data_IF_813921275934
#
_entry.id   IF_813921275934
#
_cell.length_a   1.000
_cell.length_b   1.000
_cell.length_c   1.000
_cell.angle_alpha   90.00
_cell.angle_beta   90.00
_cell.angle_gamma   90.00
#
_symmetry.space_group_name_H-M   'P 1'
#
loop_
_entity.id
_entity.type
_entity.pdbx_description
1 polymer ?
#
# COMPACT_ATOMS: atom_id res chain seq x y z
N UNK A 1 -3.80 10.54 -13.67
CA UNK A 1 -4.08 11.03 -14.98
C UNK A 1 -3.63 13.00 -14.90
N UNK A 2 -3.79 13.21 -13.50
CA UNK A 2 -3.75 14.74 -13.31
C UNK A 2 -2.52 15.33 -12.62
N UNK A 3 -1.44 14.09 -12.57
CA UNK A 3 -0.70 14.54 -12.11
C UNK A 3 0.58 14.55 -13.64
N UNK A 4 1.87 15.32 -13.17
CA UNK A 4 2.79 15.47 -14.26
C UNK A 4 3.13 14.42 -15.21
N UNK A 5 3.29 13.28 -14.58
CA UNK A 5 3.73 11.63 -14.22
C UNK A 5 2.04 11.24 -15.07
N UNK A 6 1.25 11.76 -15.46
CA UNK A 6 -0.19 11.05 -16.00
C UNK A 6 0.26 10.00 -16.85
N UNK A 7 1.49 10.01 -17.89
CA UNK A 7 1.65 8.95 -18.41
C UNK A 7 2.04 7.94 -17.81
N UNK A 8 2.07 7.26 -16.63
CA UNK A 8 2.37 6.64 -15.74
C UNK A 8 0.77 5.87 -15.43
N UNK A 9 -0.36 6.26 -15.49
CA UNK A 9 -1.57 5.68 -15.25
C UNK A 9 -1.78 4.58 -16.06
N UNK A 10 -2.32 3.77 -15.52
CA UNK A 10 -2.44 2.00 -15.80
C UNK A 10 -3.47 2.42 -17.49
N UNK A 11 -3.72 3.23 -17.48
CA UNK A 11 -4.83 3.40 -19.04
C UNK A 11 -3.93 3.77 -19.66
N UNK A 12 -3.02 4.65 -19.57
CA UNK A 12 -1.66 5.66 -20.33
C UNK A 12 -0.75 4.54 -20.97
N UNK A 13 -0.81 3.66 -19.77
CA UNK A 13 0.16 2.23 -20.21
C UNK A 13 0.06 1.35 -20.82
N UNK A 14 -1.55 1.36 -21.21
CA UNK A 14 -2.55 0.40 -22.30
C UNK A 14 -3.01 -0.65 -21.31
N UNK A 15 -3.63 -0.43 -19.61
CA UNK A 15 -4.59 -1.12 -19.89
C UNK A 15 -5.82 -1.00 -20.30
N UNK A 16 -6.78 -2.35 -20.20
CA UNK A 16 -8.02 -1.78 -20.81
C UNK A 16 -8.75 -1.15 -20.25
N UNK A 17 -9.26 -1.51 -18.69
CA UNK A 17 -10.09 -1.05 -17.43
C UNK A 17 -9.02 -0.90 -16.39
N UNK A 18 -9.69 0.62 -15.27
CA UNK A 18 -9.10 0.31 -14.23
C UNK A 18 -9.92 0.94 -13.24
N UNK A 19 -9.53 0.49 -12.00
CA UNK A 19 -10.56 1.18 -10.88
C UNK A 19 -10.07 1.58 -10.12
N UNK A 20 -10.04 2.88 -10.18
CA UNK A 20 -9.28 3.85 -8.89
C UNK A 20 -10.14 4.10 -7.77
N UNK A 21 -9.43 3.80 -6.19
CA UNK A 21 -9.62 4.29 -5.14
C UNK A 21 -9.64 5.82 -5.14
N UNK A 22 -11.06 6.61 -5.57
CA UNK A 22 -10.96 8.39 -4.95
C UNK A 22 -10.60 8.65 -3.93
N UNK A 23 -10.74 8.04 -2.81
CA UNK A 23 -10.60 8.40 -1.54
C UNK A 23 -9.47 8.42 -0.62
N UNK A 24 -8.50 7.63 -1.41
CA UNK A 24 -7.06 7.72 -1.15
C UNK A 24 -6.35 8.94 -1.56
N UNK A 25 -6.18 9.82 -2.55
CA UNK A 25 -5.80 11.32 -2.86
C UNK A 25 -6.49 11.86 -3.40
N UNK A 26 -7.65 12.08 -3.77
CA UNK A 26 -8.23 12.76 -4.15
C UNK A 26 -9.82 12.86 -2.87
N UNK A 27 -10.18 13.89 -3.15
CA UNK A 27 -11.06 14.68 -2.13
C UNK A 27 -12.45 13.93 -2.30
N UNK A 28 -12.58 12.76 -1.47
CA UNK A 28 -13.83 11.88 -2.11
C UNK A 28 -13.78 11.00 -0.44
N UNK A 29 -14.92 11.21 0.09
CA UNK A 29 -15.48 10.08 0.89
C UNK A 29 -14.82 8.59 1.10
N UNK A 30 -14.29 7.95 2.12
CA UNK A 30 -14.43 6.61 1.65
C UNK A 30 -15.40 5.58 1.10
N UNK A 31 -14.71 4.58 0.44
CA UNK A 31 -15.90 3.92 -0.40
C UNK A 31 -15.98 4.79 -1.84
N UNK A 32 -15.30 5.38 -2.00
CA UNK A 32 -15.55 6.28 -3.33
C UNK A 32 -14.42 6.28 -4.44
N UNK A 33 -14.73 5.70 -5.48
CA UNK A 33 -14.03 5.12 -6.57
C UNK A 33 -14.57 5.29 -7.55
N UNK A 34 -13.32 5.49 -9.11
CA UNK A 34 -13.49 5.77 -10.29
C UNK A 34 -13.41 4.39 -11.15
N UNK A 35 -14.57 3.82 -12.38
CA UNK A 35 -14.03 3.44 -13.07
C UNK A 35 -13.44 3.63 -14.51
N UNK A 36 -12.14 3.76 -14.78
CA UNK A 36 -11.50 4.14 -16.09
C UNK A 36 -12.26 2.93 -17.10
N UNK A 37 -11.76 3.94 -18.30
CA UNK A 37 -12.12 2.77 -19.60
C UNK A 37 -11.40 3.27 -20.50
N UNK A 38 -10.27 2.50 -21.08
CA UNK A 38 -9.33 2.48 -22.02
C UNK A 38 -9.93 2.41 -23.39
N UNK A 39 -9.38 3.12 -24.69
CA UNK A 39 -9.90 3.00 -26.06
C UNK A 39 -9.67 1.66 -26.28
N UNK A 40 -9.12 0.56 -25.62
CA UNK A 40 -8.58 -0.50 -25.60
C UNK A 40 -10.20 -1.81 -24.56
N UNK A 41 -11.02 -0.96 -24.01
CA UNK A 41 -11.28 -1.82 -23.35
C UNK A 41 -12.40 -2.37 -24.10
N UNK A 42 -12.79 -3.83 -23.32
CA UNK A 42 -13.26 -5.00 -24.36
C UNK A 42 -14.92 -4.49 -24.60
N UNK A 43 -15.27 -3.59 -23.54
CA UNK A 43 -16.91 -3.12 -23.46
C UNK A 43 -16.64 -1.08 -23.58
N UNK A 44 -17.23 -0.82 -24.29
CA UNK A 44 -17.25 0.56 -24.40
C UNK A 44 -18.81 1.17 -24.87
N UNK A 45 -19.51 0.59 -24.40
CA UNK A 45 -20.77 0.60 -24.21
C UNK A 45 -21.18 0.87 -22.90
N UNK A 46 -21.69 2.54 -22.75
CA UNK A 46 -21.93 2.43 -21.73
C UNK A 46 -23.20 2.12 -20.62
N UNK A 47 -24.11 1.89 -21.43
CA UNK A 47 -25.18 0.98 -21.30
C UNK A 47 -25.15 -0.28 -20.26
N UNK A 48 -24.04 -0.86 -21.34
CA UNK A 48 -23.66 -1.97 -20.90
C UNK A 48 -22.54 -2.58 -19.25
N UNK A 49 -21.88 -0.96 -19.55
CA UNK A 49 -21.00 -1.07 -18.18
C UNK A 49 -21.82 -0.47 -16.77
N UNK A 50 -22.80 0.40 -17.40
CA UNK A 50 -23.86 0.41 -16.14
C UNK A 50 -24.81 -0.91 -15.87
N UNK A 51 -24.86 -1.40 -16.62
CA UNK A 51 -25.96 -2.42 -16.05
C UNK A 51 -25.15 -3.59 -15.56
N UNK A 52 -23.75 -3.62 -16.16
CA UNK A 52 -22.79 -4.71 -15.67
C UNK A 52 -22.27 -4.23 -13.52
N UNK A 53 -22.41 -2.60 -13.74
CA UNK A 53 -22.06 -2.19 -12.44
C UNK A 53 -23.58 -2.55 -11.23
N UNK A 54 -24.99 -2.19 -12.27
CA UNK A 54 -25.75 -2.59 -11.11
C UNK A 54 -26.24 -4.10 -10.64
N UNK A 55 -25.39 -4.99 -11.26
CA UNK A 55 -25.07 -6.31 -10.72
C UNK A 55 -24.72 -6.52 -9.63
N UNK A 56 -23.55 -5.87 -9.29
CA UNK A 56 -22.79 -6.28 -8.18
C UNK A 56 -23.25 -4.85 -7.16
N UNK A 57 -23.50 -3.82 -7.15
CA UNK A 57 -23.85 -2.52 -6.89
C UNK A 57 -25.15 -2.54 -5.77
N UNK A 58 -24.68 -1.68 -4.54
CA UNK A 58 -26.15 -1.94 -3.61
C UNK A 58 -27.22 -1.04 -4.23
N UNK A 59 -27.96 -2.08 -3.96
CA UNK A 59 -29.75 -1.24 -4.28
C UNK A 59 -30.23 0.02 -3.41
N UNK A 60 -28.99 0.63 -2.31
CA UNK A 60 -29.49 1.75 -1.36
C UNK A 60 -28.15 2.53 -1.53
N UNK A 61 -27.60 3.09 -2.92
CA UNK A 61 -26.32 3.92 -2.58
C UNK A 61 -26.24 4.84 -1.68
N UNK A 62 -24.90 5.19 -1.21
CA UNK A 62 -24.59 6.16 -0.24
C UNK A 62 -24.64 7.79 -0.68
N UNK A 63 -25.66 8.72 -0.28
CA UNK A 63 -25.50 9.69 -1.15
C UNK A 63 -24.58 10.73 -0.94
N UNK A 64 -24.11 10.41 0.52
CA UNK A 64 -23.02 10.91 0.62
C UNK A 64 -21.66 10.73 0.20
N UNK A 65 -21.62 9.29 -0.30
CA UNK A 65 -19.99 8.98 -1.25
C UNK A 65 -20.63 9.79 -2.75
N UNK A 66 -22.12 9.40 -3.38
CA UNK A 66 -22.15 10.12 -4.81
C UNK A 66 -22.07 11.65 -4.50
N UNK A 67 -22.52 12.18 -3.63
CA UNK A 67 -22.14 13.67 -3.71
C UNK A 67 -20.59 13.98 -3.33
N UNK A 68 -19.84 12.97 -2.64
CA UNK A 68 -18.13 13.28 -2.68
C UNK A 68 -17.96 13.76 -3.78
N UNK A 69 -18.25 12.34 -4.63
CA UNK A 69 -17.32 12.05 -6.12
C UNK A 69 -17.91 13.13 -6.99
N UNK A 70 -18.89 13.73 -7.11
CA UNK A 70 -19.50 14.72 -8.23
C UNK A 70 -18.75 15.94 -7.74
N UNK A 71 -18.77 16.32 -6.36
CA UNK A 71 -17.93 17.77 -5.65
C UNK A 71 -16.67 17.26 -6.04
N UNK A 72 -15.71 16.13 -5.98
CA UNK A 72 -14.71 16.10 -6.30
C UNK A 72 -14.28 16.06 -7.58
N UNK A 73 -15.17 15.97 -8.33
CA UNK A 73 -15.50 16.31 -10.32
C UNK A 73 -15.24 17.96 -10.29
N UNK A 74 -16.06 18.57 -9.03
CA UNK A 74 -16.39 20.25 -9.57
C UNK A 74 -14.88 20.71 -8.98
N UNK A 75 -14.75 20.18 -7.83
CA UNK A 75 -12.85 20.84 -7.40
C UNK A 75 -11.77 20.59 -8.70
N UNK A 76 -12.00 19.18 -9.14
CA UNK A 76 -11.15 18.99 -10.12
C UNK A 76 -10.61 19.81 -11.47
N UNK A 77 -11.96 19.94 -11.85
CA UNK A 77 -11.98 21.12 -12.97
C UNK A 77 -12.29 22.83 -12.28
N UNK A 78 -11.85 22.99 -11.28
CA UNK A 78 -11.60 24.44 -10.76
C UNK A 78 -9.83 24.49 -10.03
N UNK A 79 -9.09 23.65 -10.92
CA UNK A 79 -7.70 24.26 -11.14
C UNK A 79 -7.11 23.45 -9.77
N UNK A 80 -7.35 21.97 -9.49
CA UNK A 80 -6.86 20.81 -8.05
C UNK A 80 -5.84 20.20 -8.98
N UNK A 81 -5.66 20.09 -10.52
CA UNK A 81 -4.31 19.74 -10.82
C UNK A 81 -2.48 20.34 -10.75
N UNK A 82 -2.99 21.82 -10.85
CA UNK A 82 -1.91 22.59 -10.21
C UNK A 82 -1.79 22.78 -8.53
N UNK A 83 -2.14 22.29 -7.59
CA UNK A 83 -2.33 22.31 -6.47
C UNK A 83 -1.33 20.79 -6.64
N UNK A 84 -2.01 19.99 -7.29
CA UNK A 84 -1.65 17.90 -6.99
C UNK A 84 -0.01 18.57 -7.46
N UNK A 85 0.48 19.22 -8.47
CA UNK A 85 1.86 20.20 -8.73
C UNK A 85 2.37 20.69 -8.42
N UNK A 86 2.16 21.78 -7.34
CA UNK A 86 3.34 22.20 -6.20
C UNK A 86 2.98 21.33 -5.46
N UNK A 87 2.20 20.36 -4.59
CA UNK A 87 2.61 19.27 -4.01
C UNK A 87 3.71 18.65 -4.14
N UNK A 88 3.52 17.61 -5.14
CA UNK A 88 4.62 16.96 -6.01
C UNK A 88 6.27 18.10 -5.65
N UNK A 89 5.92 19.02 -5.77
CA UNK A 89 7.12 19.76 -5.68
C UNK A 89 7.44 19.56 -4.27
N UNK A 90 7.07 20.37 -3.33
CA UNK A 90 7.13 19.84 -1.96
C UNK A 90 7.38 18.85 -1.65
N UNK A 91 7.09 17.86 -2.05
CA UNK A 91 7.70 16.23 -1.52
C UNK A 91 8.47 16.38 -2.63
N UNK A 92 8.80 16.56 -3.18
CA UNK A 92 10.53 16.33 -4.28
C UNK A 92 11.60 17.15 -3.40
N UNK A 93 11.06 18.09 -3.18
CA UNK A 93 12.16 18.86 -2.32
C UNK A 93 12.40 18.32 -0.85
N UNK A 94 11.15 18.28 0.30
CA UNK A 94 11.14 17.08 1.44
C UNK A 94 12.24 15.94 1.29
N UNK A 95 12.10 14.96 0.12
CA UNK A 95 12.58 13.80 0.30
C UNK A 95 14.26 14.29 -0.16
N UNK A 96 14.41 15.06 -1.05
CA UNK A 96 16.09 15.82 -1.01
C UNK A 96 16.64 16.30 0.27
N UNK A 97 16.30 16.63 0.75
CA UNK A 97 16.31 17.31 2.06
C UNK A 97 16.91 16.38 3.28
N UNK A 98 15.91 15.22 2.89
CA UNK A 98 16.01 14.22 4.24
C UNK A 98 17.26 13.41 3.56
N UNK A 99 17.25 12.75 2.57
CA UNK A 99 18.18 12.46 1.87
C UNK A 99 19.37 12.51 1.92
N UNK A 100 19.85 14.21 2.18
CA UNK A 100 21.26 15.46 2.35
C UNK A 100 21.08 14.93 3.61
N UNK A 101 20.54 14.85 4.62
CA UNK A 101 20.68 14.78 5.98
C UNK A 101 21.34 13.30 6.23
N UNK A 102 20.62 12.47 6.15
CA UNK A 102 21.27 10.64 6.14
C UNK A 102 22.45 10.51 5.35
N UNK A 103 22.75 11.42 4.02
CA UNK A 103 24.33 11.17 3.50
C UNK A 103 24.93 11.86 4.27
N UNK A 104 24.87 13.16 5.27
CA UNK A 104 25.84 13.74 6.09
C UNK A 104 25.61 13.15 7.36
N UNK A 105 25.20 12.12 7.96
CA UNK A 105 25.42 11.38 8.85
C UNK A 105 26.14 9.91 8.47
N UNK A 106 26.52 10.07 7.43
CA UNK A 106 27.28 8.61 7.08
C UNK A 106 25.96 7.20 6.61
N UNK A 107 25.01 7.43 6.39
CA UNK A 107 23.70 6.49 6.17
C UNK A 107 24.04 5.88 5.07
N UNK A 108 24.24 4.11 5.61
CA UNK A 108 24.07 3.70 4.10
C UNK A 108 23.64 3.07 2.81
N UNK A 109 22.51 4.21 2.66
CA UNK A 109 21.88 4.41 1.51
C UNK A 109 20.50 5.65 1.78
N UNK A 110 19.81 5.52 0.89
CA UNK A 110 18.58 7.11 0.77
C UNK A 110 17.90 6.58 1.98
N UNK A 111 17.28 7.74 2.79
CA UNK A 111 16.55 7.84 3.62
C UNK A 111 15.03 7.96 3.17
N UNK A 112 14.74 8.35 1.98
CA UNK A 112 13.27 9.16 1.22
C UNK A 112 13.72 7.64 0.06
N UNK A 113 12.87 7.13 -0.36
CA UNK A 113 12.71 6.67 -1.71
C UNK A 113 12.23 7.26 -2.77
N UNK A 114 12.75 6.85 -4.17
CA UNK A 114 11.93 7.08 -5.27
C UNK A 114 10.14 6.18 -5.16
N UNK A 115 9.25 6.87 -5.52
CA UNK A 115 7.95 6.53 -4.95
C UNK A 115 6.76 6.92 -5.73
N UNK A 116 5.91 6.96 -5.15
CA UNK A 116 4.64 7.46 -6.13
C UNK A 116 4.37 9.18 -5.08
N UNK A 117 4.32 10.08 -6.37
CA UNK A 117 4.42 11.20 -6.14
C UNK A 117 4.03 11.94 -5.40
N UNK A 118 2.83 11.67 -4.47
CA UNK A 118 2.33 12.00 -3.15
C UNK A 118 2.46 10.99 -2.20
N UNK A 119 3.37 9.94 -2.07
CA UNK A 119 3.48 9.16 -1.01
C UNK A 119 5.00 9.93 -0.72
N UNK A 120 5.47 9.39 0.45
CA UNK A 120 6.95 9.40 1.10
C UNK A 120 7.05 8.21 1.86
N UNK A 121 8.17 7.39 0.84
CA UNK A 121 8.15 6.21 1.48
C UNK A 121 10.06 6.36 2.37
N UNK A 122 9.92 6.04 3.49
CA UNK A 122 10.91 5.75 4.33
C UNK A 122 11.36 4.54 4.31
N UNK A 123 12.73 4.34 4.41
CA UNK A 123 13.63 3.27 4.33
C UNK A 123 14.01 2.98 5.70
N UNK A 124 13.45 2.98 7.03
CA UNK A 124 13.86 2.99 8.26
C UNK A 124 15.12 2.13 8.65
N UNK A 125 15.48 1.45 7.59
CA UNK A 125 16.77 0.42 8.26
C UNK A 125 17.97 1.20 8.09
N UNK A 126 18.11 2.40 7.07
CA UNK A 126 19.46 3.39 6.71
C UNK A 126 19.33 3.90 8.47
N UNK A 127 18.12 4.29 9.40
CA UNK A 127 18.65 4.69 10.42
C UNK A 127 18.47 4.04 11.60
N UNK A 128 18.66 2.39 10.99
CA UNK A 128 18.99 1.63 12.58
C UNK A 128 17.87 1.41 13.35
N UNK A 129 16.56 1.56 12.74
CA UNK A 129 15.47 1.23 13.16
C UNK A 129 14.34 0.55 12.39
N UNK A 130 13.36 -0.43 12.40
CA UNK A 130 12.54 -0.46 12.03
C UNK A 130 11.57 0.39 11.67
N UNK A 131 10.47 0.30 10.29
CA UNK A 131 9.61 0.85 10.28
C UNK A 131 8.35 0.82 11.05
N UNK A 132 8.19 0.20 12.16
CA UNK A 132 7.27 0.34 13.24
C UNK A 132 7.93 1.40 14.23
N UNK A 133 9.27 0.72 14.79
CA UNK A 133 10.00 2.05 15.88
C UNK A 133 9.84 3.91 15.11
N UNK A 134 10.31 3.82 13.83
CA UNK A 134 9.95 5.10 13.32
C UNK A 134 8.30 5.51 13.12
N UNK A 135 7.69 4.81 13.01
CA UNK A 135 5.99 4.93 13.44
C UNK A 135 6.12 5.66 14.81
N UNK A 136 6.52 4.77 15.70
CA UNK A 136 6.26 5.36 17.13
C UNK A 136 6.98 6.85 17.61
N UNK A 137 8.43 6.63 16.88
CA UNK A 137 8.93 8.25 17.05
C UNK A 137 8.23 9.29 16.09
N UNK A 138 7.73 9.21 14.99
CA UNK A 138 6.57 9.95 14.33
C UNK A 138 5.54 10.53 15.30
N UNK A 139 4.89 9.53 15.46
CA UNK A 139 3.33 9.60 15.93
C UNK A 139 3.49 10.34 17.59
N UNK A 140 4.72 10.20 18.17
CA UNK A 140 5.04 10.83 19.68
C UNK A 140 5.27 12.78 19.52
N UNK A 141 5.44 12.69 17.65
CA UNK A 141 5.51 14.36 17.34
C UNK A 141 3.92 14.59 16.59
N UNK A 142 3.27 13.43 16.76
CA UNK A 142 2.00 13.97 16.19
C UNK A 142 1.81 13.92 14.45
N UNK A 143 2.40 12.99 14.00
CA UNK A 143 2.28 12.16 12.34
C UNK A 143 2.06 10.87 12.81
N UNK A 144 0.69 10.59 11.79
CA UNK A 144 0.60 9.01 11.86
C UNK A 144 0.40 9.06 10.29
N UNK A 145 1.35 7.95 9.83
CA UNK A 145 1.85 7.03 8.66
C UNK A 145 0.47 6.48 8.33
N UNK A 146 0.38 6.24 6.94
CA UNK A 146 -0.26 5.32 6.27
C UNK A 146 0.00 3.78 6.21
N UNK A 147 0.93 3.23 6.51
CA UNK A 147 1.75 2.05 6.54
C UNK A 147 3.43 1.99 7.14
N UNK A 148 3.30 1.57 8.17
CA UNK A 148 4.46 0.91 8.19
C UNK A 148 4.79 -0.76 8.74
N UNK A 149 5.48 -1.20 8.32
CA UNK A 149 6.27 -2.51 8.08
C UNK A 149 7.86 -2.89 9.01
N UNK A 150 8.38 -4.37 9.10
CA UNK A 150 9.74 -4.21 9.30
C UNK A 150 10.87 -3.24 9.38
N UNK A 151 10.59 -2.84 7.67
CA UNK A 151 11.66 -2.50 7.01
C UNK A 151 11.33 -0.59 6.58
N UNK A 152 10.27 -0.53 6.22
CA UNK A 152 9.47 0.91 5.79
C UNK A 152 8.88 1.61 6.50
N UNK A 153 8.28 2.74 6.40
CA UNK A 153 7.27 3.67 7.00
C UNK A 153 6.52 4.09 5.72
N UNK A 154 5.47 4.49 5.23
CA UNK A 154 4.94 5.76 4.33
C UNK A 154 3.90 6.12 4.60
N UNK A 155 3.94 7.67 4.17
CA UNK A 155 3.33 8.49 4.35
C UNK A 155 2.97 9.17 3.14
N UNK A 156 1.78 9.38 3.29
CA UNK A 156 0.64 10.06 1.92
C UNK A 156 0.44 11.88 2.35
N UNK A 157 0.58 12.60 1.45
CA UNK A 157 -0.25 13.52 0.80
C UNK A 157 -0.97 13.75 -0.07
N UNK A 158 -1.37 14.85 0.33
CA UNK A 158 -2.65 15.70 -0.68
C UNK A 158 -2.49 16.98 -0.47
N UNK A 159 -2.62 17.90 -2.11
CA UNK A 159 -2.62 19.17 -1.81
C UNK A 159 -3.62 19.77 -0.76
N UNK A 160 -4.24 19.48 -0.10
CA UNK A 160 -4.54 19.72 1.36
C UNK A 160 -4.51 20.26 2.40
N UNK A 161 -3.11 19.17 2.42
CA UNK A 161 -2.08 19.53 3.21
C UNK A 161 -1.10 20.73 3.56
N UNK A 162 -1.23 21.54 4.79
CA UNK A 162 -0.95 22.95 4.66
C UNK A 162 0.67 22.62 4.82
N UNK A 163 1.46 23.46 4.76
CA UNK A 163 2.74 23.97 4.57
C UNK A 163 3.15 23.47 6.06
N UNK A 164 2.79 23.80 6.59
CA UNK A 164 3.47 23.41 8.56
C UNK A 164 3.15 21.62 8.71
N UNK A 165 3.11 20.72 7.75
CA UNK A 165 2.80 19.93 7.99
C UNK A 165 4.24 18.98 6.96
N UNK A 166 4.35 19.34 5.93
CA UNK A 166 5.38 19.48 5.17
C UNK A 166 6.78 19.65 6.40
N UNK A 167 6.87 21.01 6.94
CA UNK A 167 7.56 21.35 7.70
C UNK A 167 7.77 20.52 8.94
N UNK A 168 6.92 20.14 9.48
CA UNK A 168 6.62 19.84 10.89
C UNK A 168 7.45 17.92 10.70
N UNK A 169 7.02 17.27 9.68
CA UNK A 169 7.36 16.03 9.01
C UNK A 169 8.98 16.45 9.00
N UNK A 170 9.69 16.94 8.27
CA UNK A 170 11.08 17.33 7.91
C UNK A 170 11.74 17.46 9.36
N UNK A 171 10.94 18.77 10.18
CA UNK A 171 12.10 19.14 11.69
C UNK A 171 11.75 17.09 12.48
N UNK A 172 11.16 16.40 12.43
CA UNK A 172 10.52 15.59 13.08
C UNK A 172 11.75 14.08 12.53
N UNK A 173 11.66 14.20 11.48
CA UNK A 173 12.34 13.24 10.92
C UNK A 173 14.15 13.87 10.88
N UNK A 174 14.05 15.22 11.06
CA UNK A 174 15.97 15.43 10.79
C UNK A 174 16.23 15.43 12.49
N UNK A 175 15.53 16.05 13.35
CA UNK A 175 15.70 15.22 14.65
C UNK A 175 16.14 13.68 14.41
N UNK A 176 15.55 12.84 14.81
CA UNK A 176 15.46 11.59 14.57
C UNK A 176 17.34 11.10 13.95
N UNK A 177 17.11 11.70 12.95
CA UNK A 177 18.85 11.51 12.39
C UNK A 177 19.90 12.18 12.93
N UNK A 178 19.57 13.31 13.44
CA UNK A 178 20.40 13.70 14.44
C UNK A 178 20.90 12.81 15.41
N UNK A 179 20.10 12.15 16.26
CA UNK A 179 19.96 11.67 17.08
C UNK A 179 21.23 10.26 16.98
N UNK A 180 21.53 9.85 15.99
CA UNK A 180 22.29 8.98 15.08
C UNK A 180 23.34 8.93 16.01
N UNK A 181 24.01 7.98 16.57
CA UNK A 181 24.95 7.77 16.76
C UNK A 181 25.98 6.33 16.47
N UNK A 182 27.27 6.81 15.68
CA UNK A 182 27.83 5.43 15.01
C UNK A 182 27.23 5.37 13.33
N UNK A 183 28.30 4.31 12.88
CA UNK A 183 27.78 3.82 11.67
C UNK A 183 26.26 2.83 11.99
N UNK A 184 25.70 2.64 10.91
CA UNK A 184 24.21 2.12 10.74
C UNK A 184 24.76 1.20 9.70
N UNK A 185 24.58 -0.79 9.80
CA UNK A 185 24.73 -1.73 9.12
C UNK A 185 23.20 -1.96 8.52
N UNK A 186 22.96 -1.97 7.76
CA UNK A 186 21.98 -2.50 6.87
C UNK A 186 21.62 -3.75 7.01
N UNK A 187 20.48 -4.41 7.67
CA UNK A 187 20.00 -5.85 7.67
C UNK A 187 20.44 -6.78 6.45
N UNK A 188 21.13 -7.69 5.95
CA UNK A 188 20.97 -8.85 4.95
C UNK A 188 19.31 -8.49 3.71
N UNK A 189 20.10 -8.38 3.42
CA UNK A 189 18.62 -8.20 2.08
C UNK A 189 18.05 -9.79 1.85
N UNK A 190 16.56 -8.97 2.32
CA UNK A 190 15.32 -10.51 1.94
C UNK A 190 14.97 -10.90 0.65
N UNK A 191 15.89 -10.29 -0.03
CA UNK A 191 15.43 -10.55 -1.66
C UNK A 191 15.36 -11.51 -1.81
N UNK A 192 16.42 -13.21 -1.08
CA UNK A 192 16.11 -14.33 -1.37
C UNK A 192 15.20 -15.46 -1.04
N UNK A 193 14.69 -14.13 -0.03
CA UNK A 193 13.27 -14.98 1.18
C UNK A 193 11.78 -14.98 0.07
N UNK A 194 11.94 -13.89 -0.21
CA UNK A 194 10.86 -13.75 -0.80
C UNK A 194 10.89 -14.16 -2.50
N UNK A 195 11.67 -15.13 -2.88
CA UNK A 195 12.05 -15.89 -4.21
C UNK A 195 12.00 -16.79 -3.89
N UNK A 196 12.27 -17.75 -2.67
CA UNK A 196 11.93 -18.76 -1.47
C UNK A 196 10.48 -18.81 -1.64
N UNK A 197 9.93 -17.63 -1.04
CA UNK A 197 8.31 -17.57 -0.97
C UNK A 197 7.98 -18.24 -2.16
N UNK A 198 8.23 -17.05 -2.92
CA UNK A 198 7.18 -17.36 -4.32
C UNK A 198 7.39 -19.01 -4.99
N UNK A 199 8.57 -19.37 -4.79
CA UNK A 199 9.31 -20.78 -5.73
C UNK A 199 8.47 -21.74 -4.87
N UNK A 200 8.50 -21.51 -3.82
CA UNK A 200 7.56 -22.68 -2.81
C UNK A 200 6.24 -22.92 -2.76
N UNK A 201 5.60 -21.81 -3.09
CA UNK A 201 3.75 -21.78 -3.08
C UNK A 201 3.72 -22.99 -4.45
N UNK A 202 2.62 -23.80 -4.04
CA UNK A 202 1.81 -24.47 -5.26
C UNK A 202 0.57 -24.56 -5.14
N UNK A 203 -0.06 -24.74 -5.90
CA UNK A 203 -1.81 -24.62 -5.56
C UNK A 203 -2.01 -26.31 -6.17
N UNK A 204 -2.60 -26.13 -4.74
CA UNK A 204 -3.38 -27.91 -4.79
C UNK A 204 -4.72 -27.86 -4.78
N UNK A 205 -5.74 -26.95 -4.97
CA UNK A 205 -6.82 -26.55 -4.84
C UNK A 205 -7.21 -25.41 -6.10
N UNK A 206 -8.62 -25.69 -6.44
CA UNK A 206 -9.31 -24.01 -6.76
C UNK A 206 -9.43 -23.04 -5.65
N UNK A 207 -9.67 -21.47 -5.62
CA UNK A 207 -9.83 -20.74 -4.96
C UNK A 207 -11.50 -20.86 -3.70
N UNK A 208 -12.25 -21.70 -4.76
CA UNK A 208 -13.01 -21.74 -4.50
C UNK A 208 -13.26 -22.73 -3.67
N UNK A 209 -12.42 -23.78 -4.33
CA UNK A 209 -12.68 -24.86 -3.60
C UNK A 209 -12.46 -24.78 -2.29
N UNK A 210 -11.18 -24.30 -1.90
CA UNK A 210 -10.82 -23.78 -0.48
C UNK A 210 -11.36 -22.88 0.38
N UNK A 211 -12.18 -21.89 -0.41
CA UNK A 211 -13.03 -21.12 0.80
C UNK A 211 -14.46 -21.49 0.82
N UNK A 212 -14.88 -22.62 0.07
CA UNK A 212 -16.04 -23.36 0.57
C UNK A 212 -15.92 -24.55 1.09
N UNK A 213 -14.78 -24.94 1.33
CA UNK A 213 -14.68 -26.45 2.02
C UNK A 213 -14.68 -26.28 3.82
N UNK A 214 -14.90 -26.95 4.35
CA UNK A 214 -15.11 -27.32 6.12
C UNK A 214 -13.55 -26.48 6.14
N UNK A 215 -13.28 -25.67 7.28
CA UNK A 215 -11.87 -24.68 7.76
C UNK A 215 -12.23 -25.12 9.46
N UNK A 216 -11.05 -24.50 9.88
CA UNK A 216 -10.26 -24.55 10.96
C UNK A 216 -9.39 -23.30 10.74
N UNK A 217 -9.04 -22.93 12.28
CA UNK A 217 -8.20 -21.76 12.53
C UNK A 217 -7.00 -22.75 13.09
N UNK A 218 -5.58 -22.57 12.74
CA UNK A 218 -4.44 -22.68 12.99
C UNK A 218 -3.75 -21.76 13.01
N UNK A 219 -2.62 -21.25 14.42
CA UNK A 219 -1.26 -21.06 14.36
C UNK A 219 -0.79 -21.10 13.74
N UNK A 220 -0.36 -19.96 12.71
CA UNK A 220 0.27 -19.75 11.79
C UNK A 220 1.50 -20.54 11.56
N UNK A 221 2.36 -21.24 12.69
CA UNK A 221 3.57 -22.32 12.42
C UNK A 221 3.00 -24.05 12.68
N UNK A 222 1.76 -23.91 13.15
CA UNK A 222 1.41 -25.44 12.82
C UNK A 222 0.41 -25.31 11.50
N UNK A 223 0.15 -24.53 10.89
CA UNK A 223 -0.30 -24.44 9.32
C UNK A 223 0.47 -25.16 8.46
N UNK A 224 1.73 -25.23 8.70
CA UNK A 224 2.86 -26.02 7.61
C UNK A 224 2.26 -27.04 7.20
N UNK A 225 2.28 -27.09 5.84
CA UNK A 225 1.84 -28.09 5.09
C UNK A 225 0.03 -28.49 5.05
N UNK A 226 -0.46 -27.72 5.59
CA UNK A 226 -2.16 -27.66 5.35
C UNK A 226 -2.44 -26.79 4.30
N UNK A 227 -3.51 -26.70 3.99
CA UNK A 227 -3.80 -25.39 2.39
C UNK A 227 -4.66 -24.74 2.62
N UNK A 228 -4.59 -23.73 2.79
CA UNK A 228 -5.08 -22.41 3.04
C UNK A 228 -5.96 -22.02 2.33
N UNK A 229 -7.07 -21.51 3.59
CA UNK A 229 -8.45 -21.37 2.88
C UNK A 229 -8.98 -19.71 3.33
N UNK A 230 -8.35 -19.14 3.34
CA UNK A 230 -8.83 -17.50 4.40
C UNK A 230 -8.60 -16.87 2.64
N UNK A 231 -9.20 -15.91 1.93
CA UNK A 231 -9.45 -15.46 1.03
C UNK A 231 -8.71 -14.42 0.73
N UNK A 232 -7.35 -13.95 1.40
CA UNK A 232 -6.31 -13.53 1.36
C UNK A 232 -5.21 -13.72 3.01
N UNK A 233 -4.09 -14.25 2.89
CA UNK A 233 -3.29 -14.09 3.85
C UNK A 233 -1.64 -12.97 3.45
N UNK A 234 -2.31 -11.71 3.84
CA UNK A 234 -1.01 -10.69 2.95
C UNK A 234 -0.28 -9.99 4.29
N UNK A 235 0.82 -9.62 3.83
CA UNK A 235 1.28 -8.32 4.80
C UNK A 235 0.72 -7.02 4.05
N UNK A 236 0.76 -6.72 4.73
CA UNK A 236 -0.05 -4.74 4.55
C UNK A 236 1.21 -4.34 3.27
N UNK A 237 0.78 -3.30 2.48
CA UNK A 237 -0.77 -2.99 1.64
C UNK A 237 -1.42 -4.33 1.33
N UNK A 238 -0.99 -5.35 1.58
CA UNK A 238 -1.83 -6.65 0.23
C UNK A 238 -1.03 -7.34 -0.55
N UNK A 239 0.25 -7.09 -0.67
CA UNK A 239 0.85 -8.56 -0.94
C UNK A 239 0.34 -9.39 -0.20
N UNK A 240 0.37 -10.74 -0.90
CA UNK A 240 -0.49 -12.02 -0.86
C UNK A 240 1.09 -13.08 0.20
N UNK A 241 0.86 -13.20 1.15
CA UNK A 241 1.66 -14.91 1.54
C UNK A 241 1.63 -15.27 0.93
N UNK A 242 0.24 -16.18 1.22
CA UNK A 242 -0.24 -17.28 0.58
C UNK A 242 -1.90 -16.97 0.45
N UNK A 243 -2.36 -17.47 -0.49
CA UNK A 243 -3.94 -17.25 -1.14
C UNK A 243 -4.82 -18.77 -0.73
N UNK A 244 -6.00 -18.64 -0.81
CA UNK A 244 -7.04 -20.04 -0.58
C UNK A 244 -6.56 -21.04 -2.07
N UNK A 245 -6.34 -22.27 -1.61
CA UNK A 245 -5.72 -23.38 -2.04
C UNK A 245 -4.32 -23.47 -2.08
N UNK A 246 -3.30 -22.67 -1.79
CA UNK A 246 -2.25 -22.76 -1.89
C UNK A 246 -1.80 -23.64 -0.22
N UNK A 247 -0.38 -24.46 -0.53
CA UNK A 247 -0.09 -25.28 0.39
C UNK A 247 0.64 -23.98 1.47
N UNK A 248 0.30 -24.24 2.77
CA UNK A 248 1.35 -23.37 3.62
C UNK A 248 2.49 -23.92 3.68
N UNK A 249 4.01 -23.49 3.51
CA UNK A 249 5.24 -23.64 3.19
C UNK A 249 5.65 -23.25 4.48
N UNK A 250 7.28 -23.64 5.21
CA UNK A 250 7.60 -22.88 6.38
C UNK A 250 7.89 -21.38 6.36
N UNK A 251 8.34 -21.32 4.51
CA UNK A 251 9.14 -19.97 4.41
C UNK A 251 7.68 -18.98 4.46
N UNK A 252 6.13 -19.45 3.93
CA UNK A 252 5.37 -18.53 4.23
C UNK A 252 5.20 -18.31 5.67
N UNK A 253 5.62 -19.68 6.51
CA UNK A 253 4.44 -19.34 8.21
C UNK A 253 5.70 -18.40 8.69
N UNK A 254 7.31 -18.56 7.92
CA UNK A 254 8.18 -17.50 8.65
C UNK A 254 7.59 -16.28 8.62
N UNK A 255 7.13 -15.94 7.09
CA UNK A 255 6.71 -14.74 6.99
C UNK A 255 4.97 -14.20 7.30
N UNK A 256 4.20 -15.25 7.70
CA UNK A 256 3.42 -14.46 8.54
C UNK A 256 3.84 -14.31 10.06
N UNK A 257 4.88 -14.53 10.65
CA UNK A 257 4.85 -14.70 11.93
C UNK A 257 5.95 -12.80 11.93
N UNK A 258 6.54 -12.44 10.55
CA UNK A 258 7.09 -11.48 10.71
C UNK A 258 6.39 -10.18 10.19
N UNK A 259 5.16 -10.63 10.18
CA UNK A 259 3.52 -10.04 9.73
C UNK A 259 2.83 -9.45 11.10
N UNK A 260 3.21 -10.59 11.81
CA UNK A 260 2.05 -10.61 12.93
C UNK A 260 0.95 -11.52 12.53
N UNK A 261 0.76 -12.16 11.21
CA UNK A 261 0.14 -12.93 11.26
C UNK A 261 -0.09 -14.32 11.99
N UNK A 262 -0.83 -14.27 13.41
CA UNK A 262 -1.08 -15.44 14.25
C UNK A 262 -1.51 -16.51 13.96
N UNK A 263 -2.64 -16.37 13.26
CA UNK A 263 -3.63 -17.19 12.83
C UNK A 263 -3.66 -17.12 11.40
N UNK A 264 -4.33 -18.80 11.04
CA UNK A 264 -4.44 -18.57 9.46
C UNK A 264 -5.96 -19.72 9.50
N UNK A 265 -6.80 -19.46 8.52
CA UNK A 265 -7.73 -20.32 8.17
C UNK A 265 -6.90 -21.30 7.12
N UNK A 266 -7.31 -22.79 7.60
CA UNK A 266 -7.07 -24.06 6.59
C UNK A 266 -8.41 -24.93 6.39
N UNK A 267 -8.19 -25.47 5.38
CA UNK A 267 -8.97 -26.33 5.14
C UNK A 267 -8.66 -27.56 6.05
N UNK A 268 -10.26 -28.28 6.46
CA UNK A 268 -9.89 -28.76 7.89
C UNK A 268 -10.06 -30.18 7.41
N UNK A 269 -9.51 -31.38 7.56
CA UNK A 269 -8.79 -32.34 7.57
C UNK A 269 -9.69 -33.58 8.10
N UNK A 270 -10.29 -34.27 6.79
CA UNK A 270 -11.22 -35.85 7.46
C UNK A 270 -10.65 -36.06 7.87
N UNK A 271 -11.73 -36.58 9.38
CA UNK A 271 -11.44 -37.10 11.01
C UNK A 271 -11.32 -38.61 10.55
#
# INVERSE_FOLDING_TARGET
RFLPQGGQHPIALGAAMCCDSGHKTLPVVTGGAYLHLGKNAPVQDEAAVRNALALFGSTSPSYLILQSLDKCNQILSEGYPLRLLQCCGHLTRLRRELNEAAAAKHCPGPLALESEPLKVTLDAAVLGLSGTELAEKLRAAKIECEYADPRYLVLMFTPDNPPQDFERLAAAVLCIVEELVGPVTLPEETAGEFAELERGLHRCCTIRQAVFAPQEQLPAEQAVGRICAMPTVSCPPALPIVVSGEQITPAAAAWMKRYHVEEVSVIREPQ
#
